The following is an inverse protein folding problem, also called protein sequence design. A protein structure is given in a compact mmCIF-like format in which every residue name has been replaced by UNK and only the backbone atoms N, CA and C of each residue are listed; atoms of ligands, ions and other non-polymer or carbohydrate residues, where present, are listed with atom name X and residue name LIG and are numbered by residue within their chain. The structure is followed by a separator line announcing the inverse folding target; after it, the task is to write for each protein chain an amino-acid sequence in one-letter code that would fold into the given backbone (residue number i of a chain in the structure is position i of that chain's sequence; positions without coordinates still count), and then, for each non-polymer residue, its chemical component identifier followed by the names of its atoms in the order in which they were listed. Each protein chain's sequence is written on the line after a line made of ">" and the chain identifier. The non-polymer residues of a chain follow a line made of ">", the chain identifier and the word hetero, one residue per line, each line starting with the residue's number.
data_IF_487170537701
#
_entry.id   IF_487170537701
#
_cell.length_a   1.000
_cell.length_b   1.000
_cell.length_c   1.000
_cell.angle_alpha   90.00
_cell.angle_beta   90.00
_cell.angle_gamma   90.00
#
_symmetry.space_group_name_H-M   'P 1'
#
loop_
_entity.id
_entity.type
_entity.pdbx_description
1 polymer ?
#
# COMPACT_ATOMS: atom_id res chain seq x y z
N UNK A 1 -1.40 -56.53 18.91
CA UNK A 1 -2.31 -55.02 18.85
C UNK A 1 -1.21 -54.25 17.67
N UNK A 2 -1.03 -54.44 16.20
CA UNK A 2 0.01 -53.79 15.39
C UNK A 2 -0.64 -52.33 15.03
N UNK A 3 -0.32 -51.51 14.95
CA UNK A 3 -0.99 -49.65 14.38
C UNK A 3 -0.43 -49.78 12.90
N UNK A 4 -1.44 -50.07 12.76
CA UNK A 4 -1.43 -50.19 11.26
C UNK A 4 -1.07 -47.91 10.80
N UNK A 5 -0.05 -47.86 10.61
CA UNK A 5 0.12 -46.37 9.97
C UNK A 5 -0.28 -46.55 8.07
N UNK A 6 -1.61 -45.79 8.22
CA UNK A 6 -1.59 -45.54 7.19
C UNK A 6 -0.56 -44.38 6.38
N UNK A 7 0.52 -45.16 6.26
CA UNK A 7 1.54 -43.69 5.31
C UNK A 7 0.18 -43.42 4.20
N UNK A 8 -0.11 -42.28 3.88
CA UNK A 8 -0.94 -41.39 3.09
C UNK A 8 0.40 -41.42 2.02
N UNK A 9 0.40 -42.32 1.03
CA UNK A 9 1.16 -42.18 -0.18
C UNK A 9 0.94 -41.01 -0.82
N UNK A 10 2.14 -40.01 -1.54
CA UNK A 10 1.80 -38.65 -1.77
C UNK A 10 0.95 -38.94 -3.13
N UNK A 11 -0.28 -38.76 -3.36
CA UNK A 11 -0.98 -38.77 -4.63
C UNK A 11 -0.39 -37.86 -5.87
N UNK A 12 0.53 -38.69 -6.29
CA UNK A 12 1.04 -38.25 -7.79
C UNK A 12 -0.47 -38.36 -8.84
N UNK A 13 -1.00 -37.45 -8.36
CA UNK A 13 -1.99 -36.46 -9.71
C UNK A 13 -0.66 -35.55 -10.60
N UNK A 14 -0.58 -36.31 -11.72
CA UNK A 14 0.36 -35.67 -12.47
C UNK A 14 -0.03 -34.76 -13.17
N UNK A 15 -0.19 -33.14 -12.87
CA UNK A 15 -0.02 -32.25 -13.75
C UNK A 15 0.98 -32.16 -14.60
N UNK A 16 0.89 -32.10 -15.81
CA UNK A 16 1.41 -32.00 -16.89
C UNK A 16 1.68 -30.85 -18.19
N UNK A 17 2.96 -30.61 -18.40
CA UNK A 17 3.07 -29.24 -18.97
C UNK A 17 2.39 -29.14 -20.54
N UNK A 18 2.49 -30.48 -20.69
CA UNK A 18 0.81 -30.43 -22.18
C UNK A 18 -0.71 -30.18 -22.04
N UNK A 19 -1.15 -30.14 -20.89
CA UNK A 19 -2.49 -30.22 -20.41
C UNK A 19 -2.34 -28.78 -20.45
N UNK A 20 -3.86 -27.85 -20.43
CA UNK A 20 -4.44 -26.85 -20.07
C UNK A 20 -4.50 -26.67 -18.31
N UNK A 21 -4.84 -25.85 -18.03
CA UNK A 21 -4.76 -25.08 -17.16
C UNK A 21 -6.12 -25.34 -16.02
N UNK A 22 -7.23 -25.97 -16.87
CA UNK A 22 -8.40 -26.61 -15.82
C UNK A 22 -8.12 -27.95 -16.45
N UNK A 23 -7.70 -28.33 -16.67
CA UNK A 23 -7.06 -30.10 -17.09
C UNK A 23 -6.33 -30.41 -16.10
N UNK A 24 -5.38 -29.50 -15.99
CA UNK A 24 -4.34 -30.25 -14.79
C UNK A 24 -4.86 -30.10 -13.52
N UNK A 25 -5.35 -29.11 -13.01
CA UNK A 25 -6.17 -28.53 -11.97
C UNK A 25 -7.47 -29.72 -11.53
N UNK A 26 -8.10 -29.97 -12.73
CA UNK A 26 -8.79 -31.97 -12.57
C UNK A 26 -7.59 -32.46 -12.22
N UNK A 27 -6.80 -32.70 -12.68
CA UNK A 27 -5.66 -33.79 -12.25
C UNK A 27 -5.30 -33.70 -11.08
N UNK A 28 -5.10 -32.52 -10.52
CA UNK A 28 -4.67 -32.86 -9.09
C UNK A 28 -5.10 -33.73 -7.67
N UNK A 29 -6.51 -33.85 -7.85
CA UNK A 29 -7.29 -34.22 -6.78
C UNK A 29 -7.61 -33.37 -5.34
N UNK A 30 -6.88 -32.14 -5.55
CA UNK A 30 -7.27 -30.83 -4.47
C UNK A 30 -7.82 -29.81 -5.31
N UNK A 31 -8.56 -29.64 -6.27
CA UNK A 31 -8.84 -28.89 -6.86
C UNK A 31 -10.13 -28.72 -7.17
N UNK A 32 -11.02 -29.70 -6.59
CA UNK A 32 -12.35 -30.85 -6.74
C UNK A 32 -13.26 -29.27 -7.15
N UNK A 33 -12.77 -28.64 -6.17
CA UNK A 33 -13.99 -27.05 -5.78
C UNK A 33 -13.71 -26.06 -6.91
N UNK A 34 -12.32 -25.97 -6.66
CA UNK A 34 -12.22 -24.69 -7.88
C UNK A 34 -12.84 -25.18 -9.51
N UNK A 35 -11.96 -26.40 -9.75
CA UNK A 35 -12.92 -27.06 -10.93
C UNK A 35 -14.43 -27.22 -11.06
N UNK A 36 -15.00 -27.71 -9.92
CA UNK A 36 -16.42 -27.30 -9.94
C UNK A 36 -17.24 -25.81 -9.91
N UNK A 37 -16.76 -24.94 -9.07
CA UNK A 37 -16.59 -23.56 -9.20
C UNK A 37 -16.41 -23.25 -10.94
N UNK A 38 -15.57 -23.41 -11.41
CA UNK A 38 -14.89 -22.91 -12.87
C UNK A 38 -16.16 -23.28 -14.08
N UNK A 39 -16.71 -24.22 -13.73
CA UNK A 39 -17.88 -25.13 -14.74
C UNK A 39 -19.41 -24.31 -13.90
N UNK A 40 -19.54 -23.82 -12.96
CA UNK A 40 -20.61 -23.52 -12.14
C UNK A 40 -20.58 -21.61 -13.01
N UNK A 41 -19.45 -21.32 -13.18
CA UNK A 41 -19.02 -19.64 -13.18
C UNK A 41 -19.16 -19.85 -15.10
N UNK A 42 -19.31 -21.02 -15.82
CA UNK A 42 -18.52 -21.06 -16.97
C UNK A 42 -17.67 -20.59 -18.09
N UNK A 43 -16.67 -20.40 -16.82
CA UNK A 43 -15.29 -20.02 -17.13
C UNK A 43 -14.44 -21.02 -17.19
N UNK A 44 -14.42 -22.25 -17.51
CA UNK A 44 -13.74 -23.45 -17.97
C UNK A 44 -13.30 -22.99 -19.97
N UNK A 45 -14.17 -22.41 -20.62
CA UNK A 45 -13.35 -22.10 -21.77
C UNK A 45 -12.65 -21.12 -21.82
N UNK A 46 -12.84 -20.13 -20.75
CA UNK A 46 -12.12 -19.09 -20.89
C UNK A 46 -10.75 -19.52 -20.60
N UNK A 47 -10.48 -20.33 -19.37
CA UNK A 47 -9.48 -20.49 -18.89
C UNK A 47 -8.56 -21.91 -19.53
N UNK A 48 -9.14 -22.11 -21.08
CA UNK A 48 -8.55 -23.13 -21.84
C UNK A 48 -7.81 -22.12 -22.79
N UNK A 49 -8.61 -21.06 -22.98
CA UNK A 49 -7.92 -20.05 -24.32
C UNK A 49 -6.61 -19.99 -24.14
N UNK A 50 -6.13 -19.46 -25.08
CA UNK A 50 -4.46 -18.91 -25.44
C UNK A 50 -4.09 -18.46 -24.61
N UNK A 51 -3.08 -18.53 -23.51
CA UNK A 51 -2.34 -17.33 -22.49
C UNK A 51 -1.57 -16.84 -23.18
N UNK A 52 -0.59 -16.61 -22.82
CA UNK A 52 0.11 -17.32 -21.15
C UNK A 52 -0.91 -16.98 -19.60
N UNK A 53 -1.67 -17.53 -19.17
CA UNK A 53 -2.49 -16.42 -17.75
C UNK A 53 -1.59 -17.25 -16.54
N UNK A 54 -1.46 -17.07 -15.69
CA UNK A 54 -1.31 -17.10 -14.29
C UNK A 54 -1.89 -17.36 -13.12
N UNK A 55 -2.42 -18.58 -12.63
CA UNK A 55 -3.75 -18.72 -11.73
C UNK A 55 -3.31 -19.71 -10.10
N UNK A 56 -3.52 -18.26 -9.61
CA UNK A 56 -3.39 -18.81 -8.14
C UNK A 56 -4.66 -19.77 -7.45
N UNK A 57 -4.65 -21.05 -7.44
CA UNK A 57 -5.26 -22.37 -7.73
C UNK A 57 -5.65 -22.04 -5.79
N UNK A 58 -6.98 -22.27 -5.26
CA UNK A 58 -7.09 -22.79 -3.91
C UNK A 58 -7.34 -23.96 -3.88
N UNK A 59 -6.93 -24.19 -2.98
CA UNK A 59 -7.15 -25.87 -2.60
C UNK A 59 -8.70 -25.98 -2.30
N UNK A 60 -9.15 -27.39 -2.13
CA UNK A 60 -10.18 -27.94 -1.53
C UNK A 60 -10.24 -27.49 -0.66
N UNK A 61 -9.64 -27.62 0.73
CA UNK A 61 -9.57 -26.89 2.15
C UNK A 61 -9.44 -25.56 2.15
N UNK A 62 -9.38 -24.64 1.28
CA UNK A 62 -9.31 -23.15 1.20
C UNK A 62 -10.80 -22.73 0.80
N UNK A 63 -11.18 -23.39 0.19
CA UNK A 63 -13.05 -23.53 -0.39
C UNK A 63 -13.33 -23.51 0.89
N UNK A 64 -13.24 -24.91 1.70
CA UNK A 64 -13.97 -24.73 2.12
C UNK A 64 -14.23 -24.17 3.82
N UNK A 65 -12.98 -23.15 3.86
CA UNK A 65 -12.37 -22.71 5.14
C UNK A 65 -12.92 -21.55 4.94
N UNK A 66 -13.21 -20.90 3.29
CA UNK A 66 -13.80 -19.32 3.33
C UNK A 66 -15.30 -19.61 2.97
N UNK A 67 -15.81 -20.85 3.09
CA UNK A 67 -17.23 -21.26 3.35
C UNK A 67 -17.71 -20.85 1.65
N UNK A 68 -17.16 -21.16 1.32
CA UNK A 68 -18.01 -20.64 -0.29
C UNK A 68 -18.81 -22.64 -1.06
N UNK A 69 -20.16 -22.35 -0.92
CA UNK A 69 -20.94 -23.30 -1.16
C UNK A 69 -21.69 -22.99 -2.43
N UNK A 70 -21.13 -23.57 -3.87
CA UNK A 70 -21.63 -23.47 -4.75
C UNK A 70 -23.37 -23.20 -5.02
N UNK A 71 -24.13 -23.92 -4.12
CA UNK A 71 -25.56 -23.77 -4.07
C UNK A 71 -26.32 -22.48 -4.05
N UNK A 72 -25.40 -21.53 -3.50
CA UNK A 72 -25.32 -20.46 -2.94
C UNK A 72 -25.56 -19.38 -3.99
N UNK A 73 -25.04 -19.78 -4.81
CA UNK A 73 -24.97 -19.10 -6.44
C UNK A 73 -25.52 -19.36 -7.27
N UNK A 74 -27.48 -19.33 -7.16
CA UNK A 74 -28.78 -19.63 -8.01
C UNK A 74 -28.74 -18.65 -8.68
N UNK A 75 -28.45 -17.49 -8.28
CA UNK A 75 -28.89 -15.81 -9.44
C UNK A 75 -27.74 -16.00 -10.50
N UNK A 76 -27.93 -14.85 -11.06
CA UNK A 76 -27.42 -14.41 -12.16
C UNK A 76 -26.23 -13.24 -11.43
N UNK A 77 -26.87 -12.68 -10.49
CA UNK A 77 -25.76 -11.75 -9.65
C UNK A 77 -24.95 -12.29 -9.00
N UNK A 78 -25.53 -13.51 -8.25
CA UNK A 78 -24.61 -14.68 -7.63
C UNK A 78 -23.13 -15.06 -8.26
N UNK A 79 -24.01 -15.49 -9.54
CA UNK A 79 -22.94 -16.32 -10.32
C UNK A 79 -22.23 -14.86 -10.93
N UNK A 80 -22.23 -13.69 -11.45
CA UNK A 80 -21.23 -12.55 -11.54
C UNK A 80 -20.38 -12.28 -10.23
N UNK A 81 -20.71 -12.75 -9.02
CA UNK A 81 -20.02 -12.55 -7.91
C UNK A 81 -18.68 -13.48 -7.92
N UNK A 82 -19.20 -14.93 -7.96
CA UNK A 82 -18.63 -16.17 -8.35
C UNK A 82 -17.62 -15.86 -9.43
N UNK A 83 -17.57 -15.23 -10.51
CA UNK A 83 -16.85 -15.37 -11.40
C UNK A 83 -16.22 -14.09 -11.51
N UNK A 84 -16.47 -13.28 -10.68
CA UNK A 84 -15.41 -12.24 -10.24
C UNK A 84 -14.59 -12.64 -9.20
N UNK A 85 -14.76 -13.37 -8.54
CA UNK A 85 -13.66 -14.11 -7.34
C UNK A 85 -13.00 -14.97 -7.83
N UNK A 86 -13.50 -15.86 -9.25
CA UNK A 86 -13.00 -16.84 -9.99
C UNK A 86 -11.63 -15.48 -10.52
N UNK A 87 -12.11 -14.38 -11.31
CA UNK A 87 -11.18 -14.28 -12.26
C UNK A 87 -10.49 -13.18 -11.56
N UNK A 88 -10.69 -12.96 -9.78
CA UNK A 88 -9.35 -12.38 -8.96
C UNK A 88 -8.52 -13.48 -8.53
N UNK A 89 -8.87 -14.40 -9.01
CA UNK A 89 -7.40 -15.71 -9.25
C UNK A 89 -6.24 -16.07 -10.28
N UNK A 90 -7.13 -14.94 -11.15
CA UNK A 90 -6.15 -15.28 -12.63
C UNK A 90 -5.16 -14.11 -12.93
N UNK A 91 -4.03 -13.97 -13.63
CA UNK A 91 -3.57 -12.95 -14.01
C UNK A 91 -2.87 -13.21 -15.19
N UNK A 92 -3.57 -11.85 -16.32
CA UNK A 92 -3.27 -12.08 -17.31
C UNK A 92 -1.66 -11.95 -17.85
N UNK A 93 -1.12 -13.03 -17.93
CA UNK A 93 0.52 -13.14 -17.85
C UNK A 93 1.29 -14.08 -17.40
N UNK A 94 2.68 -14.55 -17.82
CA UNK A 94 3.03 -15.50 -17.34
C UNK A 94 4.16 -14.74 -15.56
N UNK A 95 3.66 -15.29 -14.79
CA UNK A 95 4.50 -14.88 -13.29
C UNK A 95 4.79 -16.07 -12.73
N UNK A 96 5.94 -16.33 -12.69
CA UNK A 96 7.08 -17.20 -11.76
C UNK A 96 7.76 -16.77 -10.74
N UNK A 97 7.42 -17.73 -9.59
CA UNK A 97 7.57 -17.33 -8.46
C UNK A 97 9.43 -16.60 -8.43
N UNK A 98 10.59 -16.56 -8.83
CA UNK A 98 11.68 -16.28 -9.47
C UNK A 98 11.10 -14.71 -9.98
N UNK A 99 10.10 -14.04 -10.46
CA UNK A 99 9.74 -12.93 -11.22
C UNK A 99 9.14 -11.77 -9.82
N UNK A 100 8.77 -12.48 -8.82
CA UNK A 100 8.06 -11.62 -7.59
C UNK A 100 8.67 -11.15 -6.99
N UNK A 101 8.84 -10.14 -6.34
CA UNK A 101 9.12 -8.82 -5.38
C UNK A 101 8.65 -9.11 -4.48
N UNK A 102 8.87 -8.97 -3.21
CA UNK A 102 8.32 -8.13 -1.98
C UNK A 102 7.61 -7.01 -1.62
N UNK A 103 6.21 -6.33 -1.92
CA UNK A 103 5.12 -5.57 -2.27
C UNK A 103 4.83 -5.30 -3.49
N UNK A 104 5.04 -6.27 -4.15
CA UNK A 104 4.44 -6.38 -5.72
C UNK A 104 3.24 -6.24 -5.97
N UNK A 105 2.51 -5.07 -6.18
CA UNK A 105 1.19 -5.03 -6.99
C UNK A 105 1.02 -5.78 -8.34
N UNK A 106 0.03 -6.80 -8.38
CA UNK A 106 -0.23 -7.05 -9.75
C UNK A 106 -2.09 -6.52 -10.09
N UNK A 107 -2.16 -6.53 -11.36
CA UNK A 107 -3.97 -6.55 -11.84
C UNK A 107 -4.06 -7.52 -12.01
N UNK A 108 -5.69 -8.30 -11.69
CA UNK A 108 -5.94 -9.28 -11.70
C UNK A 108 -6.86 -9.07 -13.06
N UNK A 109 -7.62 -10.40 -13.54
CA UNK A 109 -8.35 -10.32 -14.53
C UNK A 109 -9.33 -9.39 -14.38
N UNK A 110 -10.39 -9.69 -13.05
CA UNK A 110 -11.36 -8.96 -12.23
C UNK A 110 -11.13 -7.34 -12.01
N UNK A 111 -9.70 -6.77 -12.45
CA UNK A 111 -9.51 -5.15 -12.67
C UNK A 111 -8.94 -5.00 -11.05
N UNK A 112 -9.17 -6.06 -9.74
CA UNK A 112 -8.69 -6.07 -8.57
C UNK A 112 -7.35 -5.91 -8.60
N UNK A 113 -6.86 -5.55 -8.12
CA UNK A 113 -5.07 -5.55 -7.32
C UNK A 113 -5.01 -6.84 -6.18
N UNK A 114 -3.90 -7.25 -6.40
CA UNK A 114 -3.30 -8.33 -5.25
C UNK A 114 -1.60 -7.75 -4.80
N UNK A 115 -1.79 -7.99 -3.46
CA UNK A 115 -0.25 -7.71 -3.11
C UNK A 115 0.38 -9.12 -3.24
N UNK A 116 1.90 -8.89 -3.54
CA UNK A 116 2.50 -9.99 -2.87
C UNK A 116 3.53 -9.88 -2.09
N UNK A 117 3.56 -11.09 -0.94
CA UNK A 117 4.59 -11.00 -0.18
C UNK A 117 5.82 -11.71 -0.46
N UNK A 118 6.90 -11.39 -0.20
CA UNK A 118 8.10 -12.36 -0.37
C UNK A 118 9.08 -12.26 0.80
N UNK A 119 9.00 -13.37 1.47
CA UNK A 119 9.53 -14.29 2.72
C UNK A 119 10.54 -15.30 3.10
N UNK A 120 10.23 -15.54 3.83
CA UNK A 120 10.51 -17.01 4.37
C UNK A 120 9.14 -17.84 2.94
N UNK A 121 8.20 -17.56 3.12
CA UNK A 121 6.96 -17.66 2.59
C UNK A 121 6.23 -16.93 1.34
N UNK A 122 6.42 -17.45 -0.28
CA UNK A 122 5.74 -16.52 -1.07
C UNK A 122 3.70 -16.25 -0.84
N UNK A 123 3.55 -15.32 -0.45
CA UNK A 123 1.63 -15.00 -0.36
C UNK A 123 1.85 -14.11 -1.64
N UNK A 124 -0.10 -14.33 -1.80
CA UNK A 124 -0.27 -13.49 -2.51
C UNK A 124 -1.75 -12.78 -1.44
N UNK A 125 -2.10 -11.81 -1.64
CA UNK A 125 -3.18 -11.31 -1.00
C UNK A 125 -2.81 -11.78 0.79
N UNK A 126 -3.48 -12.57 1.24
CA UNK A 126 -4.03 -13.03 2.32
C UNK A 126 -3.34 -14.38 2.08
N UNK A 127 -3.10 -15.14 1.37
CA UNK A 127 -2.99 -16.41 0.97
C UNK A 127 -1.62 -16.82 0.83
N UNK A 128 -1.16 -18.10 1.31
CA UNK A 128 0.53 -18.63 1.30
C UNK A 128 0.89 -19.09 -0.19
N UNK A 129 1.58 -19.12 -0.82
CA UNK A 129 1.62 -20.27 -2.46
C UNK A 129 1.94 -21.82 -1.91
N UNK A 130 1.46 -22.72 -1.37
CA UNK A 130 2.35 -23.93 -0.67
C UNK A 130 2.63 -25.04 -2.00
N UNK A 131 2.46 -24.26 -3.48
CA UNK A 131 3.34 -24.95 -4.53
C UNK A 131 3.00 -23.85 -5.57
N UNK A 132 4.54 -23.46 -5.77
CA UNK A 132 4.62 -22.63 -7.27
C UNK A 132 4.95 -23.22 -8.38
N UNK A 133 5.10 -22.38 -9.62
CA UNK A 133 5.26 -22.82 -10.95
C UNK A 133 5.09 -24.21 -11.36
N UNK A 134 4.10 -24.62 -11.53
CA UNK A 134 3.06 -25.47 -11.86
C UNK A 134 3.02 -25.23 -13.56
N UNK A 135 3.42 -25.63 -14.46
CA UNK A 135 3.69 -25.23 -15.83
C UNK A 135 2.74 -25.80 -16.62
N UNK A 136 1.76 -25.34 -17.27
CA UNK A 136 0.28 -25.81 -18.21
C UNK A 136 1.07 -25.39 -19.71
N UNK A 137 0.21 -25.60 -20.60
CA UNK A 137 0.65 -25.19 -22.10
C UNK A 137 0.05 -24.17 -21.96
N UNK A 138 -1.05 -23.44 -21.36
CA UNK A 138 -1.13 -22.07 -21.51
C UNK A 138 -1.22 -21.31 -20.03
N UNK A 139 0.21 -21.78 -19.60
CA UNK A 139 0.04 -20.87 -18.12
C UNK A 139 0.93 -21.29 -17.43
N UNK A 140 0.63 -20.85 -16.16
CA UNK A 140 1.04 -21.09 -14.48
C UNK A 140 -0.05 -21.76 -13.25
N UNK A 141 0.19 -22.34 -12.65
CA UNK A 141 -0.50 -22.44 -11.63
C UNK A 141 0.27 -22.44 -10.53
N UNK A 142 0.24 -21.40 -8.99
CA UNK A 142 0.40 -21.54 -8.07
C UNK A 142 -0.47 -22.06 -7.05
N UNK A 143 -0.46 -23.13 -6.35
CA UNK A 143 -1.34 -23.66 -5.55
C UNK A 143 -1.31 -22.67 -4.03
N UNK A 144 -2.47 -22.28 -3.60
CA UNK A 144 -2.75 -21.01 -2.34
C UNK A 144 -3.62 -22.11 -1.88
N UNK A 145 -3.37 -21.40 -0.16
CA UNK A 145 -4.21 -21.98 1.36
C UNK A 145 -5.41 -21.20 1.61
N UNK A 146 -5.74 -20.34 0.93
CA UNK A 146 -6.86 -19.34 0.72
C UNK A 146 -7.57 -18.80 -0.29
N UNK A 147 -8.73 -18.73 -0.27
CA UNK A 147 -9.70 -18.31 -1.75
C UNK A 147 -9.12 -16.38 -1.28
N UNK A 148 -8.81 -16.17 -2.58
CA UNK A 148 -8.38 -15.05 -2.64
C UNK A 148 -9.88 -14.06 -3.11
N UNK A 149 -10.35 -13.51 -1.89
CA UNK A 149 -11.53 -12.61 -2.22
C UNK A 149 -11.21 -11.17 -2.79
N UNK A 150 -12.24 -10.78 -3.50
CA UNK A 150 -11.87 -9.39 -4.07
C UNK A 150 -11.58 -8.52 -2.84
N UNK A 151 -10.85 -7.23 -2.82
CA UNK A 151 -11.16 -6.30 -1.86
C UNK A 151 -12.58 -6.03 -2.13
N UNK A 152 -12.50 -4.90 -0.65
CA UNK A 152 -13.74 -4.11 -0.41
C UNK A 152 -13.28 -2.87 -1.15
N UNK A 153 -13.94 -1.58 -0.75
CA UNK A 153 -13.70 -0.28 -0.86
C UNK A 153 -13.48 0.48 0.44
N UNK A 154 -12.37 1.59 0.13
CA UNK A 154 -11.73 2.26 1.18
C UNK A 154 -12.59 2.51 2.36
N UNK A 155 -13.71 2.75 2.61
CA UNK A 155 -14.23 3.14 3.62
C UNK A 155 -14.60 1.99 5.00
N UNK A 156 -15.03 1.09 3.98
CA UNK A 156 -15.39 -0.35 4.38
C UNK A 156 -14.07 -0.89 5.08
N UNK A 157 -12.98 -1.28 4.03
CA UNK A 157 -11.93 -1.87 4.32
C UNK A 157 -11.33 -0.99 6.10
N UNK A 158 -11.02 0.33 5.37
CA UNK A 158 -11.14 1.05 7.27
C UNK A 158 -11.74 0.70 7.94
N UNK A 159 -13.29 0.47 8.34
CA UNK A 159 -13.81 -0.10 9.15
C UNK A 159 -13.91 -1.32 9.88
N UNK A 160 -13.13 -2.24 9.04
CA UNK A 160 -12.66 -3.19 9.56
C UNK A 160 -11.59 -3.48 10.47
N UNK A 161 -10.36 -2.56 10.16
CA UNK A 161 -9.57 -2.58 11.07
C UNK A 161 -9.14 -2.65 12.52
N UNK A 162 -10.63 -1.97 12.82
CA UNK A 162 -10.48 -1.52 14.23
C UNK A 162 -9.99 -0.44 14.96
N UNK A 163 -9.03 -0.01 14.09
CA UNK A 163 -8.19 1.46 14.42
C UNK A 163 -7.98 2.65 13.64
N UNK A 164 -9.02 2.51 13.09
CA UNK A 164 -9.83 3.86 11.93
C UNK A 164 -11.38 3.78 12.26
N UNK A 165 -11.76 4.11 13.54
CA UNK A 165 -12.76 4.22 14.34
C UNK A 165 -13.04 5.64 13.84
N UNK A 166 -12.14 6.55 14.64
CA UNK A 166 -12.08 8.20 14.17
C UNK A 166 -12.48 8.57 12.89
N UNK A 167 -11.60 7.69 11.93
CA UNK A 167 -11.37 8.30 10.59
C UNK A 167 -12.60 7.98 9.84
N UNK A 168 -12.96 7.03 10.54
CA UNK A 168 -14.63 6.44 9.39
C UNK A 168 -15.53 7.26 9.83
N UNK A 169 -15.88 7.53 11.65
CA UNK A 169 -16.54 8.66 11.99
C UNK A 169 -16.20 10.07 11.11
N UNK A 170 -15.29 10.24 11.12
CA UNK A 170 -15.16 12.04 10.61
C UNK A 170 -15.29 11.96 9.25
N UNK A 171 -15.06 10.99 8.58
CA UNK A 171 -15.24 10.96 6.87
C UNK A 171 -16.65 11.24 7.20
N UNK A 172 -17.93 9.93 7.81
CA UNK A 172 -19.06 10.12 8.00
C UNK A 172 -19.96 11.60 8.54
N UNK A 173 -19.13 12.26 9.24
CA UNK A 173 -19.39 13.50 9.47
C UNK A 173 -19.44 14.54 8.68
N UNK A 174 -18.05 14.53 7.86
CA UNK A 174 -17.87 15.64 6.74
C UNK A 174 -18.66 15.19 5.36
N UNK A 175 -19.66 13.88 5.41
CA UNK A 175 -20.22 14.01 4.58
C UNK A 175 -19.54 13.45 3.06
N UNK A 176 -18.08 13.04 3.27
CA UNK A 176 -17.64 12.60 1.87
C UNK A 176 -17.81 10.92 1.85
N UNK A 177 -18.70 9.93 2.80
CA UNK A 177 -18.35 8.95 2.31
C UNK A 177 -18.58 8.09 0.98
N UNK A 178 -19.86 8.85 0.29
CA UNK A 178 -20.30 8.71 -1.06
C UNK A 178 -18.84 8.91 -1.87
N UNK A 179 -17.98 9.79 -1.61
CA UNK A 179 -16.95 10.51 -2.25
C UNK A 179 -16.03 9.11 -2.29
N UNK A 180 -15.54 8.47 -1.15
CA UNK A 180 -14.95 7.64 -0.77
C UNK A 180 -15.02 6.28 -1.50
N UNK A 181 -16.41 6.14 -1.34
CA UNK A 181 -17.12 4.94 -1.84
C UNK A 181 -17.10 5.10 -3.57
N UNK A 182 -16.47 6.07 -4.28
CA UNK A 182 -16.51 6.18 -5.29
C UNK A 182 -15.60 6.04 -6.33
N UNK A 183 -15.77 5.43 -7.83
CA UNK A 183 -14.80 5.30 -8.45
C UNK A 183 -13.18 5.79 -8.13
N UNK A 184 -12.35 5.11 -7.93
CA UNK A 184 -10.79 5.04 -7.59
C UNK A 184 -9.95 5.76 -9.34
N UNK A 185 -8.53 5.52 -9.17
CA UNK A 185 -7.83 5.05 -7.93
C UNK A 185 -7.61 5.95 -7.27
N UNK A 186 -8.06 5.78 -5.85
CA UNK A 186 -6.87 6.86 -4.77
C UNK A 186 -6.26 6.18 -3.76
N UNK A 187 -5.29 7.27 -3.50
CA UNK A 187 -4.02 6.74 -2.54
C UNK A 187 -5.03 7.39 -0.77
N UNK A 188 -5.71 7.02 -0.16
CA UNK A 188 -5.53 7.54 1.38
C UNK A 188 -4.60 7.14 2.30
N UNK A 189 -4.01 8.51 2.74
CA UNK A 189 -3.12 8.37 4.34
C UNK A 189 -4.15 8.43 5.35
N UNK A 190 -4.86 7.29 6.15
CA UNK A 190 -5.58 6.77 7.08
C UNK A 190 -4.64 7.09 8.25
N UNK A 191 -4.89 8.21 9.09
CA UNK A 191 -4.51 8.25 10.45
C UNK A 191 -4.97 7.32 11.44
N UNK A 192 -4.17 6.54 12.35
CA UNK A 192 -4.98 5.55 13.32
C UNK A 192 -5.27 6.67 14.20
N UNK A 193 -6.75 5.61 15.40
CA UNK A 193 -7.03 6.34 16.43
C UNK A 193 -6.40 7.35 17.40
N UNK A 194 -5.29 6.88 17.54
CA UNK A 194 -4.13 7.46 18.68
C UNK A 194 -3.51 8.47 17.70
N UNK A 195 -3.52 8.79 16.63
CA UNK A 195 -3.42 9.67 15.79
C UNK A 195 -3.71 10.89 15.83
N UNK A 196 -5.52 10.45 15.97
CA UNK A 196 -6.18 11.11 16.24
C UNK A 196 -6.59 12.04 17.78
N UNK A 197 -6.02 11.02 18.11
CA UNK A 197 -6.54 11.69 19.71
C UNK A 197 -4.96 12.73 20.26
N UNK A 198 -4.08 11.97 19.48
CA UNK A 198 -2.71 12.92 19.43
C UNK A 198 -2.45 14.39 19.07
N UNK A 199 -3.29 14.47 17.51
CA UNK A 199 -3.62 15.78 17.40
C UNK A 199 -4.88 16.47 18.15
N UNK A 200 -5.48 16.06 18.82
CA UNK A 200 -6.25 16.83 19.86
C UNK A 200 -8.13 17.39 19.24
N UNK A 201 -7.97 16.41 18.59
CA UNK A 201 -9.17 16.85 16.98
C UNK A 201 -10.74 15.98 18.24
N UNK A 202 -11.15 16.84 18.57
CA UNK A 202 -12.55 16.77 19.18
C UNK A 202 -13.78 16.80 17.83
N UNK A 203 -14.11 15.63 17.55
CA UNK A 203 -15.65 15.46 16.30
C UNK A 203 -16.63 16.54 17.04
N UNK A 204 -16.95 16.11 18.21
CA UNK A 204 -17.93 17.08 18.90
C UNK A 204 -17.75 18.68 18.89
N UNK A 205 -16.92 18.79 18.81
CA UNK A 205 -16.45 20.60 18.79
C UNK A 205 -16.51 20.82 17.33
N UNK A 206 -16.59 19.86 16.30
CA UNK A 206 -16.48 20.12 14.70
C UNK A 206 -17.77 19.96 14.57
N UNK A 207 -18.83 19.68 15.06
CA UNK A 207 -20.50 19.08 14.48
C UNK A 207 -20.89 20.47 14.26
N UNK A 208 -20.71 21.42 13.47
CA UNK A 208 -20.75 22.76 13.36
C UNK A 208 -20.61 22.85 11.55
N UNK A 209 -21.37 23.89 11.20
CA UNK A 209 -21.21 23.99 9.98
C UNK A 209 -19.74 24.26 9.25
N UNK A 210 -19.79 25.60 10.20
CA UNK A 210 -17.97 25.44 10.33
C UNK A 210 -17.23 24.83 9.85
N UNK A 211 -17.60 23.59 11.08
CA UNK A 211 -16.52 22.94 11.80
C UNK A 211 -16.15 21.46 10.75
N UNK A 212 -17.42 20.67 10.17
CA UNK A 212 -17.82 20.22 9.40
C UNK A 212 -16.58 20.49 7.57
N UNK A 213 -16.99 21.82 7.47
CA UNK A 213 -15.82 22.51 6.16
C UNK A 213 -14.82 22.36 6.58
N UNK A 214 -14.02 22.49 7.74
CA UNK A 214 -12.64 22.62 8.38
C UNK A 214 -12.29 20.91 8.31
N UNK A 215 -13.13 20.28 9.05
CA UNK A 215 -13.33 18.54 9.29
C UNK A 215 -13.11 18.08 8.00
N UNK A 216 -14.34 18.63 6.52
CA UNK A 216 -13.84 18.23 5.47
C UNK A 216 -12.44 18.21 4.69
N UNK A 217 -12.15 19.59 4.50
CA UNK A 217 -10.36 20.35 3.96
C UNK A 217 -9.12 19.31 4.79
N UNK A 218 -9.54 18.99 6.36
CA UNK A 218 -8.79 18.16 6.29
C UNK A 218 -8.41 16.92 5.89
N UNK A 219 -9.61 16.04 5.88
CA UNK A 219 -9.77 14.97 5.29
C UNK A 219 -9.48 15.21 3.94
N UNK A 220 -9.85 15.46 2.89
CA UNK A 220 -9.44 15.83 1.63
C UNK A 220 -7.89 15.77 1.67
N UNK A 221 -7.53 16.43 2.29
CA UNK A 221 -5.80 16.93 2.41
C UNK A 221 -4.94 15.22 2.38
N UNK A 222 -5.50 14.42 3.51
CA UNK A 222 -4.92 12.66 3.46
C UNK A 222 -5.56 12.57 2.18
N UNK A 223 -6.28 12.71 1.39
CA UNK A 223 -6.66 11.73 -0.48
C UNK A 223 -5.72 12.07 -1.58
N UNK A 224 -4.96 11.50 -2.13
CA UNK A 224 -4.65 11.64 -3.70
C UNK A 224 -5.57 10.77 -4.34
N UNK A 225 -5.68 11.75 -5.42
CA UNK A 225 -6.50 11.30 -6.67
C UNK A 225 -6.04 10.49 -7.79
N UNK A 226 -4.87 9.57 -7.14
CA UNK A 226 -4.68 8.89 -7.99
C UNK A 226 -3.89 7.70 -7.42
N UNK A 227 -2.77 6.33 -8.08
CA UNK A 227 -2.79 5.65 -7.44
C UNK A 227 -1.42 5.81 -6.71
N UNK A 228 -0.58 6.24 -5.56
CA UNK A 228 0.75 5.94 -5.26
C UNK A 228 0.78 5.08 -4.31
N UNK A 229 1.85 3.79 -5.03
CA UNK A 229 2.34 2.88 -4.18
C UNK A 229 3.30 3.60 -3.19
N UNK A 230 3.70 2.60 -2.21
CA UNK A 230 5.21 3.34 -1.40
C UNK A 230 6.35 3.10 -2.08
N UNK A 231 6.68 2.11 -3.14
CA UNK A 231 7.77 1.53 -4.82
C UNK A 231 7.56 3.02 -5.36
N UNK A 232 6.43 3.88 -5.52
CA UNK A 232 6.40 4.71 -6.14
C UNK A 232 7.10 5.99 -5.95
N UNK A 233 7.16 6.04 -4.04
CA UNK A 233 7.59 7.42 -3.26
C UNK A 233 9.12 7.26 -3.65
N UNK A 234 9.67 8.50 -3.54
CA UNK A 234 11.51 8.74 -3.69
C UNK A 234 11.08 9.91 -3.01
N UNK A 235 12.51 9.80 -2.25
CA UNK A 235 13.07 11.29 -1.60
C UNK A 235 12.68 12.57 -2.60
N UNK A 236 12.01 13.62 -1.37
CA UNK A 236 11.51 14.90 -2.28
C UNK A 236 10.33 15.13 -2.68
N UNK A 237 10.05 13.74 -2.93
CA UNK A 237 9.17 13.46 -3.96
C UNK A 237 7.67 14.62 -3.41
N UNK A 238 6.72 15.21 -4.15
CA UNK A 238 5.49 15.88 -3.93
C UNK A 238 4.12 15.40 -4.71
N UNK A 239 3.53 16.22 -3.99
CA UNK A 239 1.67 15.16 -4.68
C UNK A 239 1.08 16.63 -4.24
N UNK A 240 -0.24 17.04 -5.06
CA UNK A 240 -1.13 17.47 -4.52
C UNK A 240 -2.59 17.01 -4.25
N UNK A 241 -2.66 16.86 -2.71
CA UNK A 241 -4.30 16.47 -2.35
C UNK A 241 -5.16 16.83 -2.79
N UNK A 242 -6.45 15.92 -2.77
CA UNK A 242 -7.51 16.62 -3.23
C UNK A 242 -8.46 17.70 -2.98
N UNK A 243 -7.65 18.42 -1.79
CA UNK A 243 -7.94 19.43 -1.56
C UNK A 243 -7.01 20.82 -2.11
N UNK A 244 -6.01 20.33 -3.35
CA UNK A 244 -4.88 21.09 -3.98
C UNK A 244 -3.71 21.30 -3.15
N UNK A 245 -3.50 21.20 -2.06
CA UNK A 245 -2.42 21.61 -1.38
C UNK A 245 -1.62 20.38 -1.30
N UNK A 246 -0.35 20.77 -1.09
CA UNK A 246 1.28 19.72 -1.54
C UNK A 246 1.20 18.76 -0.51
N UNK A 247 1.37 17.61 -0.82
CA UNK A 247 2.04 16.90 0.37
C UNK A 247 3.45 16.93 -0.08
N UNK A 248 4.33 16.75 1.44
CA UNK A 248 5.43 16.12 0.84
C UNK A 248 5.91 15.18 0.91
N UNK A 249 6.65 14.07 0.17
CA UNK A 249 7.34 12.71 0.90
C UNK A 249 9.13 12.30 1.44
N UNK A 250 8.97 11.64 1.96
CA UNK A 250 10.60 11.74 2.53
C UNK A 250 10.86 9.88 2.67
N UNK A 251 11.98 9.75 2.37
CA UNK A 251 12.35 8.22 2.26
C UNK A 251 13.86 8.29 2.72
N UNK A 252 13.53 7.33 4.02
CA UNK A 252 14.82 7.52 4.83
C UNK A 252 14.92 5.88 5.45
N UNK A 253 14.61 5.37 6.73
CA UNK A 253 13.95 4.37 7.52
C UNK A 253 12.67 3.93 7.46
N UNK A 254 12.15 4.77 6.64
CA UNK A 254 10.77 4.54 6.52
C UNK A 254 10.53 5.38 5.30
N UNK A 255 8.74 5.44 4.97
CA UNK A 255 8.40 6.52 4.05
C UNK A 255 7.44 7.33 4.97
N UNK A 256 7.99 8.65 4.63
CA UNK A 256 6.66 9.75 5.20
C UNK A 256 6.23 10.62 4.97
N UNK A 257 4.96 11.08 4.90
CA UNK A 257 4.58 11.99 4.18
C UNK A 257 4.05 12.94 5.52
N UNK A 258 4.57 14.65 5.02
CA UNK A 258 4.94 15.58 5.67
C UNK A 258 5.64 15.01 6.84
N UNK A 259 4.81 15.13 8.22
CA UNK A 259 5.91 14.59 9.12
C UNK A 259 5.61 13.25 9.81
N UNK A 260 4.07 12.67 9.08
CA UNK A 260 3.76 11.47 9.48
C UNK A 260 4.27 10.13 8.89
N UNK A 261 4.73 9.12 9.98
CA UNK A 261 5.48 8.04 9.42
C UNK A 261 4.30 7.18 8.66
N UNK A 262 4.51 6.78 7.74
CA UNK A 262 3.53 5.36 7.47
C UNK A 262 4.00 4.12 8.24
N UNK A 263 3.14 4.00 8.64
CA UNK A 263 3.30 2.35 9.84
C UNK A 263 2.97 1.28 9.42
N UNK A 264 1.85 1.47 8.18
CA UNK A 264 1.67 -0.05 6.93
C UNK A 264 1.72 0.54 6.12
N UNK A 265 1.99 0.26 5.12
CA UNK A 265 1.98 0.69 3.47
C UNK A 265 0.98 0.13 2.37
N UNK A 266 0.68 0.36 1.61
CA UNK A 266 -0.24 -0.77 0.32
C UNK A 266 -1.10 -1.31 0.95
N UNK A 267 -2.10 -1.26 1.46
CA UNK A 267 -3.02 -1.81 1.90
C UNK A 267 -4.09 -1.84 0.57
N UNK A 268 -4.67 -2.77 -0.17
CA UNK A 268 -5.03 -2.99 -1.36
C UNK A 268 -6.72 -2.72 -0.90
N UNK A 269 -7.35 -1.87 -1.92
CA UNK A 269 -8.78 -1.54 -2.01
C UNK A 269 -9.63 -1.78 -3.18
N UNK A 270 -10.49 -2.25 -3.62
CA UNK A 270 -11.06 -1.85 -4.74
C UNK A 270 -10.81 -0.71 -5.76
N UNK A 271 -10.89 0.22 -5.00
CA UNK A 271 -10.62 1.57 -5.69
C UNK A 271 -9.60 2.53 -5.21
N UNK A 272 -8.65 1.65 -4.73
CA UNK A 272 -6.93 2.45 -4.38
C UNK A 272 -6.72 1.95 -3.37
N UNK A 273 -5.44 2.67 -2.35
CA UNK A 273 -4.76 2.21 -1.99
C UNK A 273 -4.89 3.07 -0.69
N UNK A 274 -4.70 2.36 0.89
CA UNK A 274 -4.51 2.71 2.29
C UNK A 274 -3.39 2.87 2.58
N UNK A 275 -2.87 3.43 3.24
CA UNK A 275 -1.33 4.24 3.72
C UNK A 275 -1.91 4.42 5.22
N UNK A 276 -1.55 3.16 6.21
CA UNK A 276 -1.61 3.64 7.87
C UNK A 276 -0.37 4.82 8.35
N UNK A 277 -1.13 5.92 8.67
CA UNK A 277 -0.25 6.78 9.13
C UNK A 277 -0.42 7.29 10.52
N UNK A 278 0.62 7.38 11.34
CA UNK A 278 0.79 7.87 12.82
C UNK A 278 0.42 8.80 13.06
N UNK A 279 0.04 9.93 12.01
CA UNK A 279 -0.19 11.36 12.81
C UNK A 279 -1.40 11.94 11.79
N UNK A 280 -2.34 12.92 12.10
CA UNK A 280 -3.15 13.50 11.60
C UNK A 280 -2.18 14.89 10.71
N UNK A 281 -2.64 14.45 9.54
CA UNK A 281 -1.90 15.43 8.11
C UNK A 281 -2.94 16.91 8.63
N UNK A 282 -2.75 18.17 8.83
CA UNK A 282 -3.06 19.10 8.93
C UNK A 282 -2.70 20.18 7.58
N UNK A 283 -3.79 20.67 6.38
CA UNK A 283 -3.25 21.24 5.75
C UNK A 283 -2.38 22.40 5.83
N UNK A 284 -1.73 22.11 4.91
CA UNK A 284 -0.48 23.63 4.55
C UNK A 284 0.23 23.77 2.80
N UNK A 285 0.32 24.87 3.17
CA UNK A 285 1.10 25.35 1.83
C UNK A 285 2.25 25.11 1.87
N UNK A 286 3.44 24.44 2.61
CA UNK A 286 4.88 24.86 3.19
C UNK A 286 4.49 23.77 3.86
N UNK A 287 4.53 22.19 3.54
CA UNK A 287 4.61 20.75 3.95
C UNK A 287 6.30 20.25 4.41
N UNK A 288 7.28 20.72 4.17
CA UNK A 288 8.61 20.99 4.45
C UNK A 288 8.72 21.75 5.24
N UNK A 289 10.02 21.60 6.20
CA UNK A 289 10.72 22.29 7.11
C UNK A 289 11.37 23.02 6.33
N UNK A 290 12.48 24.04 6.71
CA UNK A 290 13.75 25.09 5.95
C UNK A 290 14.44 23.58 6.06
N UNK A 291 15.51 23.22 6.72
CA UNK A 291 15.89 21.73 6.32
C UNK A 291 15.96 21.32 4.97
N UNK A 292 14.48 20.76 4.92
CA UNK A 292 14.47 19.64 4.01
C UNK A 292 14.20 20.48 2.50
N UNK A 293 13.19 21.25 2.59
CA UNK A 293 13.48 22.22 1.84
C UNK A 293 14.76 23.08 1.01
N UNK A 294 15.78 23.17 1.96
CA UNK A 294 16.93 23.83 1.29
C UNK A 294 17.62 22.32 0.71
N UNK A 295 17.15 20.99 1.31
CA UNK A 295 18.20 19.39 0.76
C UNK A 295 17.54 19.19 0.03
N UNK A 296 16.14 19.75 -0.45
CA UNK A 296 15.48 18.87 -1.66
C UNK A 296 15.69 20.02 -2.61
N UNK A 297 16.49 21.29 -2.96
CA UNK A 297 17.01 22.00 -3.96
C UNK A 297 18.06 21.51 -4.39
N UNK A 298 18.41 20.60 -3.65
CA UNK A 298 19.96 19.92 -4.55
C UNK A 298 21.51 20.90 -4.62
N UNK A 299 21.13 22.40 -4.14
CA UNK A 299 22.19 23.33 -4.51
C UNK A 299 22.82 23.98 -2.75
N UNK A 300 22.09 23.24 -1.97
CA UNK A 300 22.08 23.76 -0.63
C UNK A 300 22.40 22.60 0.32
N UNK A 301 23.32 21.60 0.25
CA UNK A 301 24.38 20.66 0.59
C UNK A 301 25.19 21.17 1.66
N UNK A 302 25.83 21.98 1.46
CA UNK A 302 26.63 22.83 2.64
C UNK A 302 26.18 23.39 3.29
N UNK A 303 25.01 23.79 3.36
CA UNK A 303 23.89 24.68 4.69
C UNK A 303 23.38 23.87 5.31
N UNK A 304 22.89 22.62 4.87
CA UNK A 304 22.22 21.64 5.25
C UNK A 304 23.57 20.58 6.52
N UNK A 305 24.01 20.44 6.21
CA UNK A 305 25.62 20.18 6.25
C UNK A 305 26.16 21.09 7.84
N UNK A 306 26.30 21.95 7.46
CA UNK A 306 26.51 23.33 7.97
C UNK A 306 25.51 23.39 9.79
N UNK A 307 24.35 23.48 9.05
CA UNK A 307 23.52 23.81 9.72
C UNK A 307 23.21 22.19 11.66
N UNK A 308 23.10 21.09 10.64
CA UNK A 308 23.75 20.24 11.46
C UNK A 308 24.86 20.58 12.08
N UNK A 309 25.86 20.27 11.94
CA UNK A 309 27.03 20.52 12.14
C UNK A 309 26.90 21.54 13.63
N UNK A 310 26.43 22.73 13.26
CA UNK A 310 25.76 23.67 14.20
C UNK A 310 24.70 23.31 15.10
N UNK A 311 24.29 22.29 14.87
CA UNK A 311 22.94 21.63 16.05
C UNK A 311 21.90 22.83 16.02
N UNK A 312 22.09 23.30 14.81
CA UNK A 312 20.55 24.37 14.08
C UNK A 312 19.12 23.60 13.98
N UNK A 313 19.66 22.11 13.58
CA UNK A 313 18.80 21.48 13.05
C UNK A 313 17.12 21.57 13.70
N UNK A 314 17.17 21.03 14.82
CA UNK A 314 15.82 21.07 15.36
C UNK A 314 15.48 22.47 15.88
N UNK A 315 16.10 23.77 15.78
CA UNK A 315 15.60 24.93 15.78
C UNK A 315 14.92 25.29 14.42
N UNK A 316 15.46 24.93 13.36
CA UNK A 316 14.90 25.55 12.36
C UNK A 316 13.69 24.21 11.69
N UNK A 317 13.67 23.11 12.54
CA UNK A 317 12.50 22.11 12.07
C UNK A 317 11.34 22.83 12.89
N UNK A 318 11.86 23.48 14.43
CA UNK A 318 11.01 23.93 14.97
C UNK A 318 9.62 24.98 14.31
N UNK A 319 8.56 25.52 15.29
CA UNK A 319 7.35 26.50 15.02
C UNK A 319 8.49 28.35 14.71
N UNK A 320 7.83 28.99 13.40
CA UNK A 320 8.84 29.64 13.21
C UNK A 320 7.78 31.58 14.21
N UNK A 321 8.01 32.15 13.58
CA UNK A 321 8.43 32.47 11.86
C UNK A 321 9.95 32.70 11.99
N UNK A 322 10.39 31.85 10.98
CA UNK A 322 11.86 32.42 10.65
C UNK A 322 11.71 32.60 9.08
N UNK A 323 13.54 33.27 8.51
CA UNK A 323 13.14 33.43 7.18
C UNK A 323 14.88 33.68 7.01
N UNK A 324 14.96 32.47 6.54
CA UNK A 324 17.28 31.85 6.37
C UNK A 324 17.00 32.77 5.15
N UNK A 325 18.11 33.14 4.55
CA UNK A 325 18.74 33.85 3.41
C UNK A 325 19.91 33.10 3.13
N UNK A 326 19.22 31.73 2.53
CA UNK A 326 20.06 30.32 2.40
C UNK A 326 21.01 30.44 0.97
N UNK A 327 22.48 30.09 1.38
CA UNK A 327 23.69 30.24 0.43
C UNK A 327 23.74 29.17 -0.01
N UNK A 328 23.97 29.26 -1.37
CA UNK A 328 24.10 28.28 -2.24
C UNK A 328 25.56 27.60 -1.94
N UNK A 329 25.90 26.23 -2.30
CA UNK A 329 27.13 25.69 -2.28
C UNK A 329 28.39 26.27 -2.98
N UNK A 330 27.95 26.44 -3.90
CA UNK A 330 29.05 27.66 -4.48
C UNK A 330 29.45 29.05 -3.69
N UNK A 331 28.47 29.65 -3.07
CA UNK A 331 28.75 30.52 -1.86
C UNK A 331 29.25 30.49 -0.63
N UNK A 332 29.34 29.02 -0.31
CA UNK A 332 30.35 28.15 0.59
C UNK A 332 31.50 28.34 0.12
N UNK A 333 31.81 27.48 -1.23
CA UNK A 333 33.11 27.45 -1.84
C UNK A 333 34.08 28.69 -2.02
N UNK A 334 33.15 29.74 -2.75
CA UNK A 334 33.58 31.42 -2.76
C UNK A 334 33.80 32.05 -1.44
N UNK A 335 33.59 31.44 0.14
CA UNK A 335 33.76 32.32 1.24
C UNK A 335 34.97 31.52 2.14
N UNK A 336 35.22 30.41 1.14
CA UNK A 336 36.44 29.49 1.52
C UNK A 336 35.92 28.56 3.09
N UNK A 337 34.54 28.38 3.20
CA UNK A 337 34.34 27.41 4.10
C UNK A 337 34.61 26.02 4.12
N UNK A 338 35.74 25.52 4.84
CA UNK A 338 35.69 24.13 5.00
C UNK A 338 35.21 23.46 5.74
N UNK A 339 33.84 23.09 6.25
CA UNK A 339 33.23 22.10 7.01
C UNK A 339 33.69 21.48 8.12
N UNK A 340 34.85 20.73 7.24
CA UNK A 340 35.81 19.85 8.17
C UNK A 340 36.53 20.45 8.87
N UNK A 341 37.22 21.27 8.73
CA UNK A 341 38.15 22.23 9.52
C UNK A 341 37.51 22.73 10.51
N UNK A 342 36.13 22.89 10.72
CA UNK A 342 35.34 23.51 11.54
C UNK A 342 34.42 22.48 12.41
N UNK A 343 34.90 21.08 13.03
CA UNK A 343 34.32 20.32 13.32
C UNK A 343 35.31 20.05 14.46
N UNK A 344 35.40 22.11 15.41
CA UNK A 344 35.76 21.94 16.44
C UNK A 344 34.69 22.39 17.52
N UNK A 345 34.98 22.35 18.87
CA UNK A 345 34.09 23.46 19.78
C UNK A 345 33.80 24.92 18.96
N UNK A 346 35.16 25.32 19.09
CA UNK A 346 35.47 26.75 18.69
C UNK A 346 34.76 27.14 16.98
N UNK A 347 34.94 26.17 16.08
CA UNK A 347 34.47 25.79 14.73
C UNK A 347 33.44 25.84 14.75
N UNK A 348 32.30 25.14 15.58
CA UNK A 348 30.64 24.76 15.42
C UNK A 348 30.40 26.19 16.18
N UNK A 349 31.02 26.95 17.31
CA UNK A 349 30.02 28.12 17.23
C UNK A 349 30.56 28.80 16.74
N UNK A 350 31.66 29.40 15.71
CA UNK A 350 31.49 29.91 14.88
C UNK A 350 30.90 30.03 13.63
N UNK A 351 30.69 28.63 13.34
CA UNK A 351 29.72 28.15 12.20
C UNK A 351 28.07 28.73 12.62
N UNK A 352 27.64 28.40 13.65
CA UNK A 352 26.39 28.98 14.35
C UNK A 352 26.27 30.09 14.51
N UNK A 353 27.15 31.15 14.71
CA UNK A 353 27.56 32.52 14.95
C UNK A 353 26.93 33.14 12.99
N UNK A 354 27.53 32.46 12.14
CA UNK A 354 27.79 32.38 10.98
C UNK A 354 26.29 32.29 10.32
N UNK A 355 26.02 30.99 10.98
CA UNK A 355 24.19 30.87 10.03
C UNK A 355 23.25 31.30 11.02
N UNK A 356 23.16 32.10 12.52
CA UNK A 356 21.96 32.89 12.86
C UNK A 356 21.84 34.43 12.54
N UNK A 357 23.31 34.64 11.66
CA UNK A 357 23.21 35.74 10.48
C UNK A 357 21.86 36.23 9.72
N UNK A 358 22.09 34.80 9.01
CA UNK A 358 21.69 34.45 7.57
C UNK A 358 20.06 34.29 8.41
#
# INVERSE_FOLDING_TARGET
>A
MILLLCSSLPLNASAGPSDDIPTNASNTGVHNSLVAALGHADLVTTLQGTGPFTVFAPTDQAFADAGIDLADFDTDEENETLSNILLHHVYAGEVTSSMLTDGMLAEMVNGDKVKFGVGATVTVGEATVTSADVVSSNGIIHVIDKVLMPPENIPTTAGTTGIHNSLVAAVVQADLLATLEGPGPFTVFAPTDQAFTDAGISLSALDTPEGKVTLADILLYHVVSSEVPASAVTDCMSADAANNQPLSFTVGDGVMVNDANVVSADVVTSNGLIHVIDKVLTPSDTPRDIPRTAQCTGTHDSLVAAVIQAELLETLQGPGPFTVFAPTDQAFTDAGIDLASMDTPEGKAALANILLYH
#
